data_IF_625497624209
#
_entry.id   IF_625497624209
#
_cell.length_a   1.000
_cell.length_b   1.000
_cell.length_c   1.000
_cell.angle_alpha   90.00
_cell.angle_beta   90.00
_cell.angle_gamma   90.00
#
_symmetry.space_group_name_H-M   'P 1'
#
loop_
_entity.id
_entity.type
_entity.pdbx_description
1 polymer ?
2 non-polymer ?
3 non-polymer ?
4 water ?
#
# COMPACT_ATOMS: atom_id res chain seq x y z
N UNK A 32 -8.51 25.82 -11.88
CA UNK A 32 -7.24 25.64 -12.58
C UNK A 32 -6.52 24.42 -12.01
N UNK A 33 -6.35 23.35 -12.82
CA UNK A 33 -5.66 22.13 -12.39
C UNK A 33 -4.25 22.39 -11.86
N UNK A 34 -3.85 21.61 -10.87
CA UNK A 34 -2.53 21.68 -10.23
C UNK A 34 -2.10 20.27 -9.79
N UNK A 35 -2.10 19.34 -10.74
CA UNK A 35 -1.77 17.95 -10.47
C UNK A 35 -0.34 17.79 -10.02
N UNK A 36 -0.02 16.77 -9.20
CA UNK A 36 1.40 16.49 -8.94
C UNK A 36 2.01 15.85 -10.19
N UNK A 37 3.34 15.71 -10.24
CA UNK A 37 4.00 15.04 -11.37
C UNK A 37 3.84 13.52 -11.28
N UNK A 38 3.62 12.96 -10.08
CA UNK A 38 3.44 11.52 -9.91
C UNK A 38 2.59 11.24 -8.67
N UNK A 39 1.96 10.06 -8.65
CA UNK A 39 1.19 9.61 -7.49
C UNK A 39 1.70 8.17 -7.21
N UNK A 40 2.22 7.97 -6.00
CA UNK A 40 2.75 6.69 -5.51
C UNK A 40 1.67 6.10 -4.63
N UNK A 41 1.41 4.81 -4.76
CA UNK A 41 0.34 4.15 -4.04
C UNK A 41 0.80 2.98 -3.23
N UNK A 42 0.16 2.82 -2.07
CA UNK A 42 0.19 1.57 -1.33
C UNK A 42 -0.77 0.66 -2.15
N UNK A 43 -0.42 -0.60 -2.34
CA UNK A 43 -1.19 -1.48 -3.20
C UNK A 43 -2.19 -2.33 -2.41
N UNK A 44 -1.70 -3.10 -1.44
CA UNK A 44 -2.47 -4.15 -0.78
C UNK A 44 -3.45 -3.68 0.28
N UNK A 45 -3.48 -2.37 0.63
CA UNK A 45 -4.52 -1.85 1.53
C UNK A 45 -5.27 -0.69 0.86
N UNK A 46 -4.56 0.22 0.19
CA UNK A 46 -5.18 1.40 -0.39
C UNK A 46 -5.96 1.12 -1.68
N UNK A 47 -5.46 0.20 -2.52
CA UNK A 47 -6.11 -0.10 -3.80
C UNK A 47 -6.88 -1.43 -3.86
N UNK A 48 -6.41 -2.45 -3.13
CA UNK A 48 -7.04 -3.78 -3.15
C UNK A 48 -7.58 -4.12 -1.76
N UNK A 49 -8.69 -4.87 -1.73
CA UNK A 49 -9.27 -5.28 -0.46
C UNK A 49 -8.58 -6.58 0.00
N UNK A 50 -7.41 -6.45 0.64
CA UNK A 50 -6.71 -7.62 1.16
C UNK A 50 -7.43 -8.20 2.38
N UNK A 51 -8.13 -7.35 3.17
CA UNK A 51 -8.79 -7.81 4.41
C UNK A 51 -9.72 -8.99 4.16
N UNK A 52 -10.53 -8.89 3.10
CA UNK A 52 -11.48 -9.96 2.79
C UNK A 52 -10.78 -11.27 2.46
N UNK A 53 -9.69 -11.20 1.66
CA UNK A 53 -8.98 -12.41 1.27
C UNK A 53 -8.22 -13.00 2.47
N UNK A 54 -7.59 -12.15 3.28
CA UNK A 54 -6.88 -12.63 4.47
C UNK A 54 -7.88 -13.27 5.45
N UNK A 55 -9.10 -12.73 5.56
CA UNK A 55 -10.12 -13.32 6.45
C UNK A 55 -10.59 -14.66 5.90
N UNK A 56 -10.75 -14.78 4.56
CA UNK A 56 -11.17 -16.05 3.97
C UNK A 56 -10.07 -17.10 4.19
N UNK A 57 -8.80 -16.70 3.98
CA UNK A 57 -7.65 -17.59 4.19
C UNK A 57 -7.51 -18.00 5.66
N UNK A 58 -7.78 -17.07 6.59
CA UNK A 58 -7.70 -17.36 8.01
C UNK A 58 -8.78 -18.30 8.52
N UNK A 59 -9.94 -18.33 7.88
CA UNK A 59 -11.06 -19.14 8.34
C UNK A 59 -12.03 -18.36 9.22
N UNK A 60 -11.66 -17.13 9.64
CA UNK A 60 -12.50 -16.29 10.49
C UNK A 60 -12.08 -14.82 10.33
N UNK A 61 -13.03 -13.90 10.51
CA UNK A 61 -12.75 -12.47 10.47
C UNK A 61 -11.85 -12.05 11.64
N UNK A 62 -12.05 -12.64 12.83
CA UNK A 62 -11.23 -12.30 14.00
C UNK A 62 -9.79 -12.79 13.83
N UNK A 63 -9.60 -14.00 13.29
CA UNK A 63 -8.26 -14.53 13.07
C UNK A 63 -7.57 -13.68 11.97
N UNK A 64 -8.31 -13.35 10.91
CA UNK A 64 -7.76 -12.56 9.81
C UNK A 64 -7.37 -11.17 10.24
N UNK A 65 -8.13 -10.58 11.19
CA UNK A 65 -7.80 -9.26 11.72
C UNK A 65 -6.49 -9.35 12.51
N UNK A 66 -6.38 -10.32 13.43
CA UNK A 66 -5.15 -10.47 14.21
C UNK A 66 -3.96 -10.73 13.32
N UNK A 67 -4.16 -11.56 12.30
CA UNK A 67 -3.08 -11.97 11.41
C UNK A 67 -2.57 -10.77 10.64
N UNK A 68 -3.47 -10.02 9.98
CA UNK A 68 -3.02 -8.89 9.18
C UNK A 68 -2.47 -7.76 10.06
N UNK A 69 -3.00 -7.57 11.29
CA UNK A 69 -2.46 -6.55 12.20
C UNK A 69 -1.04 -6.94 12.63
N UNK A 70 -0.81 -8.24 12.90
CA UNK A 70 0.52 -8.71 13.31
C UNK A 70 1.49 -8.57 12.12
N UNK A 71 1.04 -8.91 10.90
CA UNK A 71 1.87 -8.79 9.71
C UNK A 71 2.35 -7.34 9.53
N UNK A 72 1.43 -6.37 9.69
CA UNK A 72 1.79 -4.97 9.52
C UNK A 72 2.83 -4.54 10.56
N UNK A 73 2.70 -4.98 11.82
CA UNK A 73 3.69 -4.66 12.84
C UNK A 73 5.03 -5.32 12.51
N UNK A 74 5.04 -6.56 11.94
CA UNK A 74 6.30 -7.23 11.62
C UNK A 74 7.04 -6.50 10.51
N UNK A 75 6.34 -6.08 9.46
CA UNK A 75 7.01 -5.32 8.37
C UNK A 75 7.54 -3.99 8.89
N UNK A 76 6.82 -3.36 9.85
CA UNK A 76 7.22 -2.09 10.45
C UNK A 76 8.55 -2.22 11.16
N UNK A 77 8.72 -3.29 11.91
CA UNK A 77 9.96 -3.51 12.67
C UNK A 77 11.00 -4.32 11.93
N UNK A 78 10.76 -4.71 10.66
CA UNK A 78 11.71 -5.55 9.95
C UNK A 78 12.93 -4.76 9.49
N UNK A 79 12.69 -3.64 8.79
CA UNK A 79 13.76 -2.86 8.21
C UNK A 79 14.16 -3.57 6.92
N UNK A 80 15.36 -4.21 6.90
CA UNK A 80 15.82 -4.95 5.72
C UNK A 80 14.91 -6.10 5.36
N UNK A 81 14.78 -6.34 4.06
CA UNK A 81 13.92 -7.37 3.52
C UNK A 81 14.32 -8.75 4.00
N UNK A 82 13.33 -9.47 4.51
CA UNK A 82 13.28 -10.88 4.83
C UNK A 82 12.13 -11.37 3.95
N UNK A 83 12.17 -12.59 3.39
CA UNK A 83 11.10 -12.99 2.45
C UNK A 83 9.67 -12.73 2.92
N UNK A 84 8.86 -12.08 2.07
CA UNK A 84 7.45 -11.75 2.36
C UNK A 84 6.67 -13.00 2.88
N UNK A 85 6.82 -14.13 2.18
CA UNK A 85 6.18 -15.39 2.56
C UNK A 85 6.54 -15.80 3.97
N UNK A 86 7.80 -15.60 4.38
CA UNK A 86 8.25 -15.96 5.73
C UNK A 86 7.64 -15.05 6.80
N UNK A 87 7.44 -13.75 6.50
CA UNK A 87 6.84 -12.82 7.47
C UNK A 87 5.34 -13.06 7.57
N UNK A 88 4.67 -13.37 6.46
CA UNK A 88 3.22 -13.70 6.50
C UNK A 88 3.02 -14.98 7.35
N UNK A 89 3.90 -15.97 7.15
CA UNK A 89 3.83 -17.23 7.91
C UNK A 89 4.16 -16.98 9.39
N UNK A 90 5.16 -16.14 9.67
CA UNK A 90 5.53 -15.80 11.05
C UNK A 90 4.39 -15.05 11.76
N UNK A 91 3.73 -14.10 11.05
CA UNK A 91 2.60 -13.36 11.60
C UNK A 91 1.45 -14.32 11.95
N UNK A 92 1.20 -15.34 11.09
CA UNK A 92 0.16 -16.34 11.33
C UNK A 92 0.46 -17.14 12.63
N UNK A 93 1.70 -17.69 12.77
CA UNK A 93 2.10 -18.44 13.97
C UNK A 93 2.05 -17.56 15.21
N UNK A 94 2.52 -16.30 15.11
CA UNK A 94 2.52 -15.38 16.25
C UNK A 94 1.13 -15.19 16.85
N UNK A 95 0.07 -15.28 16.01
CA UNK A 95 -1.31 -15.11 16.49
C UNK A 95 -2.13 -16.40 16.54
N UNK A 96 -1.47 -17.54 16.56
CA UNK A 96 -2.15 -18.83 16.69
C UNK A 96 -2.98 -19.29 15.53
N UNK A 97 -2.75 -18.75 14.34
CA UNK A 97 -3.45 -19.23 13.15
C UNK A 97 -2.65 -20.48 12.73
N UNK A 98 -3.23 -21.45 12.00
CA UNK A 98 -2.39 -22.53 11.43
C UNK A 98 -1.41 -21.92 10.41
N UNK A 99 -0.14 -22.41 10.38
CA UNK A 99 0.87 -21.89 9.45
C UNK A 99 0.41 -21.99 7.97
N UNK A 100 -0.43 -23.00 7.63
CA UNK A 100 -0.97 -23.18 6.27
C UNK A 100 -1.91 -22.03 5.79
N UNK A 101 -2.30 -21.10 6.70
CA UNK A 101 -3.09 -19.92 6.30
C UNK A 101 -2.36 -19.13 5.20
N UNK A 102 -1.02 -19.02 5.30
CA UNK A 102 -0.18 -18.34 4.30
C UNK A 102 -0.34 -18.99 2.91
N UNK A 103 -0.46 -20.32 2.88
CA UNK A 103 -0.61 -21.10 1.64
C UNK A 103 -2.02 -20.95 1.09
N UNK A 104 -3.02 -20.80 1.95
CA UNK A 104 -4.38 -20.52 1.50
C UNK A 104 -4.42 -19.11 0.91
N UNK A 105 -3.75 -18.15 1.54
CA UNK A 105 -3.73 -16.78 1.02
C UNK A 105 -3.08 -16.75 -0.38
N UNK A 106 -1.93 -17.44 -0.56
CA UNK A 106 -1.28 -17.49 -1.88
C UNK A 106 -2.22 -18.14 -2.92
N UNK A 107 -2.91 -19.23 -2.53
CA UNK A 107 -3.84 -19.87 -3.46
C UNK A 107 -5.00 -18.97 -3.88
N UNK A 108 -5.46 -18.07 -2.99
CA UNK A 108 -6.58 -17.16 -3.27
C UNK A 108 -6.08 -15.77 -3.75
N UNK A 109 -4.80 -15.62 -4.12
CA UNK A 109 -4.24 -14.32 -4.49
C UNK A 109 -5.01 -13.63 -5.62
N UNK A 110 -5.44 -14.40 -6.65
CA UNK A 110 -6.22 -13.80 -7.75
C UNK A 110 -7.58 -13.26 -7.33
N UNK A 111 -8.06 -13.59 -6.10
CA UNK A 111 -9.37 -13.11 -5.61
C UNK A 111 -9.27 -11.68 -5.05
N UNK A 112 -8.04 -11.09 -4.88
CA UNK A 112 -7.93 -9.71 -4.36
C UNK A 112 -8.69 -8.75 -5.27
N UNK A 113 -9.68 -8.03 -4.72
CA UNK A 113 -10.51 -7.17 -5.53
C UNK A 113 -10.13 -5.73 -5.37
N UNK A 114 -10.09 -4.95 -6.47
CA UNK A 114 -9.91 -3.50 -6.31
C UNK A 114 -11.06 -2.92 -5.49
N UNK A 115 -10.75 -1.96 -4.62
CA UNK A 115 -11.81 -1.26 -3.88
C UNK A 115 -12.69 -0.50 -4.87
N UNK A 116 -13.95 -0.14 -4.49
CA UNK A 116 -14.78 0.67 -5.36
C UNK A 116 -14.06 2.01 -5.57
N UNK A 117 -14.01 2.47 -6.81
CA UNK A 117 -13.32 3.72 -7.12
C UNK A 117 -11.83 3.62 -7.40
N UNK A 118 -11.16 2.46 -7.13
CA UNK A 118 -9.70 2.36 -7.35
C UNK A 118 -9.33 2.41 -8.83
N UNK A 119 -9.96 1.59 -9.66
CA UNK A 119 -9.67 1.60 -11.09
C UNK A 119 -10.09 2.96 -11.73
N UNK A 120 -11.19 3.54 -11.24
CA UNK A 120 -11.70 4.83 -11.72
C UNK A 120 -10.71 5.94 -11.38
N UNK A 121 -10.16 5.92 -10.16
CA UNK A 121 -9.18 6.91 -9.74
C UNK A 121 -7.92 6.84 -10.62
N UNK A 122 -7.33 5.64 -10.79
CA UNK A 122 -6.12 5.46 -11.58
C UNK A 122 -6.32 5.89 -13.04
N UNK A 123 -7.46 5.54 -13.64
CA UNK A 123 -7.74 5.95 -15.02
C UNK A 123 -7.87 7.47 -15.15
N UNK A 124 -8.46 8.14 -14.13
CA UNK A 124 -8.63 9.60 -14.14
C UNK A 124 -7.28 10.32 -13.97
N UNK A 125 -6.32 9.69 -13.28
CA UNK A 125 -5.00 10.29 -13.09
C UNK A 125 -4.06 10.05 -14.27
N UNK A 126 -4.28 8.98 -15.06
CA UNK A 126 -3.35 8.58 -16.13
C UNK A 126 -2.89 9.72 -17.10
N UNK A 127 -3.78 10.57 -17.63
CA UNK A 127 -3.29 11.64 -18.52
C UNK A 127 -2.49 12.76 -17.83
N UNK A 128 -2.51 12.84 -16.49
CA UNK A 128 -1.88 13.92 -15.73
C UNK A 128 -0.65 13.56 -14.90
N UNK A 129 -0.57 12.33 -14.36
CA UNK A 129 0.51 11.98 -13.45
C UNK A 129 1.14 10.66 -13.83
N UNK A 130 2.43 10.50 -13.47
CA UNK A 130 3.08 9.19 -13.58
C UNK A 130 2.48 8.39 -12.40
N UNK A 131 2.28 7.09 -12.58
CA UNK A 131 1.65 6.27 -11.52
C UNK A 131 2.63 5.20 -11.07
N UNK A 132 2.80 5.05 -9.74
CA UNK A 132 3.73 4.07 -9.22
C UNK A 132 3.15 3.34 -8.05
N UNK A 133 3.53 2.09 -7.89
CA UNK A 133 3.18 1.27 -6.75
C UNK A 133 4.40 1.20 -5.85
N UNK A 134 4.18 1.24 -4.54
CA UNK A 134 5.27 1.04 -3.58
C UNK A 134 4.66 0.04 -2.61
N UNK A 135 5.01 -1.25 -2.74
CA UNK A 135 4.35 -2.29 -1.94
C UNK A 135 5.32 -3.13 -1.14
N UNK A 136 4.89 -3.52 0.06
CA UNK A 136 5.59 -4.46 0.92
C UNK A 136 5.07 -5.80 0.51
N UNK A 137 5.78 -6.43 -0.37
CA UNK A 137 5.40 -7.72 -0.93
C UNK A 137 6.63 -8.29 -1.65
N UNK A 138 6.60 -9.57 -2.01
CA UNK A 138 7.69 -10.14 -2.79
C UNK A 138 7.52 -9.60 -4.21
N UNK A 139 8.57 -9.74 -5.05
CA UNK A 139 8.49 -9.28 -6.43
C UNK A 139 7.44 -10.11 -7.18
N UNK A 140 7.42 -11.43 -6.95
CA UNK A 140 6.47 -12.34 -7.59
C UNK A 140 5.00 -11.98 -7.28
N UNK A 141 4.62 -11.95 -5.99
CA UNK A 141 3.22 -11.66 -5.64
C UNK A 141 2.86 -10.18 -5.83
N UNK A 142 3.81 -9.28 -5.56
CA UNK A 142 3.60 -7.85 -5.75
C UNK A 142 3.25 -7.47 -7.19
N UNK A 143 4.00 -8.03 -8.16
CA UNK A 143 3.72 -7.76 -9.58
C UNK A 143 2.36 -8.36 -9.98
N UNK A 144 2.00 -9.57 -9.47
CA UNK A 144 0.69 -10.16 -9.79
C UNK A 144 -0.45 -9.26 -9.27
N UNK A 145 -0.31 -8.76 -8.03
CA UNK A 145 -1.35 -7.94 -7.43
C UNK A 145 -1.43 -6.58 -8.16
N UNK A 146 -0.27 -6.01 -8.49
CA UNK A 146 -0.23 -4.74 -9.23
C UNK A 146 -1.00 -4.84 -10.56
N UNK A 147 -0.92 -6.01 -11.22
CA UNK A 147 -1.59 -6.26 -12.50
C UNK A 147 -3.10 -6.36 -12.41
N UNK A 148 -3.67 -6.59 -11.22
CA UNK A 148 -5.12 -6.70 -11.08
C UNK A 148 -5.87 -5.38 -11.31
N UNK A 149 -5.18 -4.23 -11.33
CA UNK A 149 -5.84 -2.94 -11.52
C UNK A 149 -5.97 -2.50 -13.00
N UNK A 150 -5.43 -3.28 -13.93
CA UNK A 150 -5.55 -3.02 -15.37
C UNK A 150 -4.96 -1.69 -15.81
N UNK A 151 -3.82 -1.33 -15.23
CA UNK A 151 -3.12 -0.07 -15.49
C UNK A 151 -1.70 -0.38 -15.88
N UNK A 152 -1.18 0.40 -16.82
CA UNK A 152 0.20 0.29 -17.25
C UNK A 152 0.99 1.16 -16.27
N UNK A 153 1.29 0.60 -15.06
CA UNK A 153 2.06 1.34 -14.06
C UNK A 153 3.40 1.82 -14.62
N UNK A 154 3.77 3.08 -14.35
CA UNK A 154 5.08 3.57 -14.78
C UNK A 154 6.18 2.86 -14.01
N UNK A 155 5.95 2.59 -12.71
CA UNK A 155 6.93 1.96 -11.83
C UNK A 155 6.19 1.06 -10.83
N UNK A 156 6.75 -0.11 -10.51
CA UNK A 156 6.23 -0.99 -9.46
C UNK A 156 7.42 -1.35 -8.61
N UNK A 157 7.50 -0.78 -7.38
CA UNK A 157 8.58 -1.06 -6.44
C UNK A 157 8.06 -2.00 -5.36
N UNK A 158 8.73 -3.13 -5.16
CA UNK A 158 8.39 -4.06 -4.08
C UNK A 158 9.50 -3.96 -3.03
N UNK A 159 9.18 -4.37 -1.79
CA UNK A 159 10.18 -4.37 -0.74
C UNK A 159 11.31 -5.35 -1.09
N UNK A 160 11.02 -6.43 -1.85
CA UNK A 160 12.05 -7.36 -2.27
C UNK A 160 13.07 -6.65 -3.20
N UNK A 161 12.58 -5.92 -4.20
CA UNK A 161 13.44 -5.17 -5.11
C UNK A 161 14.18 -4.05 -4.39
N UNK A 162 13.51 -3.37 -3.45
CA UNK A 162 14.14 -2.27 -2.70
C UNK A 162 15.13 -2.77 -1.65
N UNK A 163 14.96 -3.98 -1.15
CA UNK A 163 15.80 -4.53 -0.10
C UNK A 163 15.36 -4.15 1.30
N UNK A 164 14.26 -3.38 1.45
CA UNK A 164 13.74 -2.92 2.73
C UNK A 164 12.24 -2.80 2.68
N UNK A 165 11.58 -2.99 3.83
CA UNK A 165 10.15 -2.81 3.94
C UNK A 165 9.83 -1.36 4.30
N UNK A 166 8.74 -0.81 3.76
CA UNK A 166 8.19 0.48 4.21
C UNK A 166 7.83 0.31 5.72
N UNK A 167 7.98 1.33 6.61
CA UNK A 167 8.27 2.73 6.34
C UNK A 167 9.73 3.10 6.22
N UNK A 168 10.63 2.15 5.87
CA UNK A 168 12.02 2.52 5.59
C UNK A 168 11.99 3.47 4.36
N UNK A 169 12.77 4.56 4.35
CA UNK A 169 12.67 5.50 3.22
C UNK A 169 13.03 4.93 1.85
N UNK A 170 13.81 3.83 1.80
CA UNK A 170 14.30 3.36 0.50
C UNK A 170 13.21 3.00 -0.52
N UNK A 171 12.20 2.15 -0.22
CA UNK A 171 11.19 1.85 -1.25
C UNK A 171 10.53 3.08 -1.89
N UNK A 172 10.13 4.08 -1.08
CA UNK A 172 9.53 5.29 -1.65
C UNK A 172 10.59 6.04 -2.49
N UNK A 173 11.82 6.18 -1.97
CA UNK A 173 12.86 6.92 -2.66
C UNK A 173 13.25 6.24 -3.97
N UNK A 174 13.23 4.90 -4.03
CA UNK A 174 13.54 4.17 -5.25
C UNK A 174 12.47 4.49 -6.32
N UNK A 175 11.18 4.56 -5.94
CA UNK A 175 10.14 4.94 -6.90
C UNK A 175 10.39 6.39 -7.42
N UNK A 176 10.74 7.34 -6.52
CA UNK A 176 11.01 8.71 -6.95
C UNK A 176 12.26 8.81 -7.82
N UNK A 177 13.31 8.08 -7.46
CA UNK A 177 14.56 8.09 -8.23
C UNK A 177 14.35 7.46 -9.61
N UNK A 178 13.50 6.42 -9.72
CA UNK A 178 13.22 5.81 -11.02
C UNK A 178 12.47 6.80 -11.92
N UNK A 179 11.53 7.58 -11.34
CA UNK A 179 10.79 8.58 -12.11
C UNK A 179 11.58 9.88 -12.39
N UNK A 180 12.70 10.08 -11.69
CA UNK A 180 13.52 11.28 -11.77
C UNK A 180 12.82 12.48 -11.16
N UNK A 181 12.10 12.28 -10.05
CA UNK A 181 11.36 13.39 -9.43
C UNK A 181 11.73 13.64 -7.99
N UNK A 182 11.69 14.91 -7.55
CA UNK A 182 11.85 15.17 -6.11
C UNK A 182 10.51 14.89 -5.41
N UNK A 183 10.55 14.54 -4.11
CA UNK A 183 9.33 14.22 -3.37
C UNK A 183 8.28 15.35 -3.36
N UNK A 184 8.70 16.63 -3.39
CA UNK A 184 7.72 17.73 -3.36
C UNK A 184 6.83 17.79 -4.62
N UNK A 185 7.21 17.09 -5.69
CA UNK A 185 6.39 17.00 -6.91
C UNK A 185 5.59 15.71 -7.00
N UNK A 186 5.51 14.94 -5.90
CA UNK A 186 4.77 13.68 -5.90
C UNK A 186 3.89 13.56 -4.66
N UNK A 187 2.78 12.85 -4.80
CA UNK A 187 1.86 12.58 -3.70
C UNK A 187 1.89 11.08 -3.40
N UNK A 188 1.49 10.71 -2.17
CA UNK A 188 1.42 9.30 -1.80
C UNK A 188 0.00 9.02 -1.33
N UNK A 189 -0.59 7.87 -1.73
CA UNK A 189 -1.91 7.46 -1.27
C UNK A 189 -1.66 6.21 -0.42
N UNK A 190 -1.86 6.35 0.90
CA UNK A 190 -1.64 5.29 1.87
C UNK A 190 -2.93 4.55 2.25
N UNK A 191 -2.79 3.32 2.72
CA UNK A 191 -3.88 2.53 3.25
C UNK A 191 -3.67 2.17 4.72
N UNK A 192 -2.43 2.18 5.20
CA UNK A 192 -2.06 1.86 6.58
C UNK A 192 -1.39 3.09 7.19
N UNK A 193 -1.66 3.34 8.46
CA UNK A 193 -1.04 4.48 9.15
C UNK A 193 0.45 4.33 9.32
N UNK A 194 1.01 3.10 9.19
CA UNK A 194 2.46 2.92 9.29
C UNK A 194 3.17 3.67 8.15
N UNK A 195 2.56 3.79 6.97
CA UNK A 195 3.20 4.53 5.87
C UNK A 195 3.43 6.02 6.22
N UNK A 196 2.67 6.56 7.18
CA UNK A 196 2.82 7.95 7.56
C UNK A 196 4.19 8.25 8.14
N UNK A 197 4.86 7.25 8.76
CA UNK A 197 6.21 7.46 9.26
C UNK A 197 7.18 7.65 8.10
N UNK A 198 7.04 6.83 7.06
CA UNK A 198 7.91 6.85 5.89
C UNK A 198 7.70 8.02 4.95
N UNK A 199 6.42 8.35 4.65
CA UNK A 199 6.15 9.48 3.76
C UNK A 199 6.61 10.80 4.42
N UNK A 200 6.47 10.94 5.76
CA UNK A 200 6.95 12.14 6.44
C UNK A 200 8.47 12.28 6.27
N UNK A 201 9.22 11.18 6.46
CA UNK A 201 10.68 11.16 6.34
C UNK A 201 11.18 11.49 4.91
N UNK A 202 10.45 11.04 3.90
CA UNK A 202 10.83 11.26 2.50
C UNK A 202 10.34 12.61 1.95
N UNK A 203 9.31 13.19 2.58
CA UNK A 203 8.73 14.45 2.18
C UNK A 203 7.57 14.27 1.22
N UNK A 204 6.84 13.14 1.32
CA UNK A 204 5.70 12.88 0.45
C UNK A 204 4.39 13.24 1.14
N UNK A 205 3.67 14.24 0.58
CA UNK A 205 2.35 14.63 1.08
C UNK A 205 1.40 13.48 0.82
N UNK A 206 0.64 13.07 1.87
CA UNK A 206 -0.14 11.83 1.85
C UNK A 206 -1.63 11.95 2.02
N UNK A 207 -2.38 11.21 1.22
CA UNK A 207 -3.82 11.05 1.38
C UNK A 207 -4.01 9.63 1.91
N UNK A 208 -4.73 9.47 3.02
CA UNK A 208 -4.93 8.16 3.65
C UNK A 208 -6.32 7.63 3.31
N UNK A 209 -6.36 6.62 2.42
CA UNK A 209 -7.60 5.92 2.13
C UNK A 209 -7.70 4.90 3.27
N UNK A 210 -8.41 5.29 4.33
CA UNK A 210 -8.54 4.49 5.54
C UNK A 210 -9.93 3.84 5.55
N UNK A 211 -10.16 2.91 4.65
CA UNK A 211 -11.48 2.26 4.48
C UNK A 211 -12.05 1.64 5.75
N UNK A 212 -11.26 0.80 6.43
CA UNK A 212 -11.74 0.10 7.63
C UNK A 212 -11.63 0.92 8.92
N UNK A 213 -11.18 2.17 8.84
CA UNK A 213 -11.11 3.04 10.00
C UNK A 213 -10.03 2.72 11.01
N UNK A 214 -8.83 2.34 10.55
CA UNK A 214 -7.71 2.11 11.46
C UNK A 214 -7.34 3.41 12.18
N UNK A 215 -6.80 3.26 13.38
CA UNK A 215 -6.29 4.37 14.17
C UNK A 215 -4.88 4.68 13.65
N UNK A 216 -4.42 5.90 13.93
CA UNK A 216 -3.10 6.31 13.54
C UNK A 216 -2.11 5.71 14.56
N UNK A 217 -1.06 4.95 14.17
CA UNK A 217 -0.12 4.44 15.17
C UNK A 217 0.45 5.55 16.06
N UNK A 218 0.80 5.23 17.33
CA UNK A 218 1.35 6.21 18.24
C UNK A 218 2.64 6.84 17.67
N UNK A 219 2.73 8.16 17.73
CA UNK A 219 3.89 8.88 17.22
C UNK A 219 3.87 9.20 15.75
N UNK A 220 2.93 8.63 14.98
CA UNK A 220 2.85 8.90 13.54
C UNK A 220 2.22 10.27 13.25
N UNK A 221 2.81 11.07 12.35
CA UNK A 221 2.18 12.37 12.02
C UNK A 221 0.88 12.16 11.26
N UNK A 222 -0.03 13.14 11.34
CA UNK A 222 -1.29 13.05 10.63
C UNK A 222 -1.05 13.04 9.11
N UNK A 223 -1.96 12.43 8.39
CA UNK A 223 -1.94 12.47 6.94
C UNK A 223 -2.37 13.91 6.51
N UNK A 224 -2.09 14.32 5.27
CA UNK A 224 -2.58 15.61 4.80
C UNK A 224 -4.10 15.54 4.62
N UNK A 225 -4.58 14.43 4.05
CA UNK A 225 -6.01 14.19 3.82
C UNK A 225 -6.34 12.78 4.22
N UNK A 226 -7.57 12.51 4.69
CA UNK A 226 -7.96 11.15 5.12
C UNK A 226 -9.45 10.99 4.89
N UNK A 227 -9.86 9.82 4.37
CA UNK A 227 -11.27 9.53 4.10
C UNK A 227 -11.50 8.02 4.09
N UNK A 228 -12.74 7.59 4.30
CA UNK A 228 -13.13 6.18 4.26
C UNK A 228 -13.27 5.65 2.81
N UNK A 229 -13.24 6.53 1.78
CA UNK A 229 -13.35 6.15 0.37
C UNK A 229 -12.20 6.75 -0.44
N UNK A 230 -12.02 6.29 -1.67
CA UNK A 230 -10.98 6.77 -2.59
C UNK A 230 -11.42 7.96 -3.43
N UNK A 231 -12.72 8.18 -3.60
CA UNK A 231 -13.21 9.28 -4.45
C UNK A 231 -12.64 10.66 -4.07
N UNK A 232 -12.55 11.01 -2.77
CA UNK A 232 -12.01 12.33 -2.44
C UNK A 232 -10.53 12.49 -2.80
N UNK A 233 -9.78 11.39 -3.14
CA UNK A 233 -8.37 11.56 -3.50
C UNK A 233 -8.23 12.33 -4.83
N UNK A 234 -9.18 12.20 -5.78
CA UNK A 234 -9.03 12.88 -7.07
C UNK A 234 -9.05 14.43 -6.92
N UNK A 235 -10.07 15.07 -6.29
CA UNK A 235 -9.99 16.53 -6.09
C UNK A 235 -8.76 16.95 -5.27
N UNK A 236 -8.35 16.12 -4.28
CA UNK A 236 -7.16 16.43 -3.49
C UNK A 236 -5.91 16.50 -4.38
N UNK A 237 -5.76 15.55 -5.30
CA UNK A 237 -4.62 15.52 -6.20
C UNK A 237 -4.72 16.64 -7.25
N UNK A 238 -5.94 16.93 -7.73
CA UNK A 238 -6.11 18.01 -8.73
C UNK A 238 -5.72 19.39 -8.15
N UNK A 239 -5.84 19.58 -6.84
CA UNK A 239 -5.45 20.83 -6.20
C UNK A 239 -4.10 20.76 -5.51
N UNK A 240 -3.31 19.71 -5.77
CA UNK A 240 -2.05 19.45 -5.09
C UNK A 240 -1.03 20.62 -5.04
N UNK A 241 -0.74 21.26 -6.20
CA UNK A 241 0.23 22.36 -6.22
C UNK A 241 -0.42 23.76 -6.17
N UNK A 242 -1.73 23.85 -5.98
CA UNK A 242 -2.42 25.13 -5.96
C UNK A 242 -2.22 25.84 -4.63
X LIG B 1 1.24 -2.33 0.76
X LIG B 1 2.60 -2.56 1.19
X LIG B 1 1.06 -2.70 -0.65
X LIG B 1 0.31 -3.07 1.61
X LIG B 1 0.94 -0.89 0.94
X LIG C 1 -2.98 -5.54 17.45
#
# INVERSE_FOLDING_TARGET
MGSSHHHHHHSSGLVPRGSHMNTPAPLTETTAAAWPRAVLFDLLTALLDSWTVWNSAAGSEAAGRDWRAEYLRLTYGCGAYQPYEDLVREAARNRGLPASAADRLEAQWDQLQPWDGARELLAALRPHCRLAVVTNCSERLGQRAAALLGVDWDVVVTSEAAGFYKPDPRPYQLALDRLGLPADQAAFVAGSGYDLFGTSAVGLRTFWHNRVGLSRPAGAPAAEGEAATLAPALPWLRGFAAGR
SO4 S O1 O2 O3 O4
CL CL
#
